data_IF_438148546043
#
_entry.id   IF_438148546043
#
_cell.length_a   1.000
_cell.length_b   1.000
_cell.length_c   1.000
_cell.angle_alpha   90.00
_cell.angle_beta   90.00
_cell.angle_gamma   90.00
#
_symmetry.space_group_name_H-M   'P 1'
#
loop_
_entity.id
_entity.type
_entity.pdbx_description
1 polymer ?
#
# COMPACT_ATOMS: atom_id res chain seq x y z
N UNK A 1 2.75 12.05 0.41
CA UNK A 1 1.40 11.28 0.24
C UNK A 1 1.60 10.12 2.11
N UNK A 2 2.33 9.28 1.78
CA UNK A 2 2.07 8.10 2.93
C UNK A 2 1.94 8.30 4.09
N UNK A 3 2.29 9.90 4.58
CA UNK A 3 2.33 10.27 6.05
C UNK A 3 0.67 10.90 6.29
N UNK A 4 -0.44 11.10 5.22
CA UNK A 4 -1.54 11.58 5.37
C UNK A 4 -2.46 11.46 6.34
N UNK A 5 -2.24 10.07 6.92
CA UNK A 5 -2.22 9.41 8.20
C UNK A 5 -1.52 8.89 8.82
N UNK A 6 -2.06 8.48 9.81
CA UNK A 6 -1.10 7.70 10.72
C UNK A 6 -0.41 6.64 10.34
N UNK A 7 1.29 6.89 10.14
CA UNK A 7 2.07 5.54 9.47
C UNK A 7 1.51 3.99 10.71
N UNK A 8 1.56 2.86 9.95
CA UNK A 8 1.54 2.43 8.62
C UNK A 8 0.54 2.26 8.07
N UNK A 9 -0.50 2.66 8.16
CA UNK A 9 -1.67 2.69 7.10
C UNK A 9 -1.50 3.37 5.68
N UNK A 10 -1.17 4.61 5.39
CA UNK A 10 -0.83 4.75 4.15
C UNK A 10 -0.13 3.61 3.24
N UNK A 11 1.14 3.38 4.02
CA UNK A 11 2.08 2.41 3.14
C UNK A 11 1.68 1.15 3.00
N UNK A 12 1.20 0.30 3.90
CA UNK A 12 -0.38 -0.74 3.74
C UNK A 12 -0.90 -0.44 2.27
N UNK A 13 -1.74 0.27 2.59
CA UNK A 13 -2.65 0.52 1.57
C UNK A 13 -1.81 0.75 0.22
N UNK A 14 -0.91 1.48 0.01
CA UNK A 14 -0.10 1.79 -0.99
C UNK A 14 0.46 0.26 -1.95
N UNK A 15 1.31 -0.35 -1.03
CA UNK A 15 1.68 -1.88 -1.22
C UNK A 15 0.67 -2.86 -1.53
N UNK A 16 -0.31 -2.88 -1.16
CA UNK A 16 -1.37 -3.29 -1.51
C UNK A 16 -2.20 -3.29 -2.65
N UNK A 17 -2.36 -1.65 -3.21
CA UNK A 17 -2.72 -1.28 -3.97
C UNK A 17 -2.13 -1.78 -5.11
N UNK A 18 -0.76 -1.47 -5.44
CA UNK A 18 0.43 -1.72 -6.35
C UNK A 18 0.55 -3.56 -6.52
N UNK A 19 -0.29 -4.53 -5.53
CA UNK A 19 -0.05 -5.48 -6.19
C UNK A 19 1.02 -6.15 -4.72
N UNK A 20 1.61 -5.53 -3.89
CA UNK A 20 2.71 -6.55 -3.13
C UNK A 20 1.70 -7.10 -1.68
N UNK A 21 1.67 -8.35 -1.76
CA UNK A 21 1.28 -8.97 -0.83
C UNK A 21 1.75 -8.54 1.03
N UNK A 22 0.95 -7.80 1.33
CA UNK A 22 1.27 -7.20 2.91
C UNK A 22 0.11 -7.38 4.23
N UNK A 23 -0.94 -8.04 3.46
CA UNK A 23 -2.24 -8.61 4.16
C UNK A 23 -2.72 -7.29 4.60
N UNK A 24 -4.04 -7.42 5.12
CA UNK A 24 -5.06 -6.26 5.50
C UNK A 24 -4.36 -5.78 6.95
N UNK A 25 -4.79 -4.34 7.26
CA UNK A 25 -4.28 -4.00 8.43
C UNK A 25 -4.74 -4.81 9.39
N UNK A 26 -4.12 -4.49 10.65
CA UNK A 26 -4.69 -5.59 11.96
C UNK A 26 -5.36 -4.58 12.50
N UNK A 27 -5.73 -4.71 13.70
CA UNK A 27 -6.63 -3.47 14.84
C UNK A 27 -5.83 -3.42 15.59
N UNK A 28 -5.24 -2.25 16.30
CA UNK A 28 -6.39 -0.95 16.15
C UNK A 28 -6.52 -0.37 14.74
N UNK A 29 -5.14 -0.22 13.07
CA UNK A 29 -4.94 -0.11 12.20
C UNK A 29 -6.31 -0.52 11.30
N UNK A 30 -6.87 0.29 10.87
CA UNK A 30 -7.82 -0.07 9.51
C UNK A 30 -7.58 0.68 7.73
N UNK A 31 -8.12 0.20 6.81
CA UNK A 31 -7.82 0.49 5.80
C UNK A 31 -8.25 2.33 5.65
N UNK A 32 -7.30 3.34 5.50
CA UNK A 32 -7.61 4.65 4.92
C UNK A 32 -9.00 5.01 4.79
N UNK A 33 -9.34 5.81 4.92
CA UNK A 33 -10.59 6.73 3.86
C UNK A 33 -10.23 7.12 2.58
N UNK A 34 -11.56 7.15 2.09
CA UNK A 34 -11.31 7.45 0.62
C UNK A 34 -10.67 8.55 0.01
N UNK A 35 -10.80 9.43 0.75
CA UNK A 35 -9.96 10.91 0.73
C UNK A 35 -8.83 10.85 0.65
N UNK A 36 -8.24 9.91 2.00
CA UNK A 36 -7.01 9.67 2.02
C UNK A 36 -5.97 8.27 0.91
N UNK A 37 -6.88 8.02 0.44
CA UNK A 37 -6.77 6.66 -0.34
C UNK A 37 -6.51 7.36 -1.50
N UNK A 38 -7.59 8.08 -2.44
CA UNK A 38 -6.97 9.20 -3.36
C UNK A 38 -5.55 9.85 -3.40
N UNK A 39 -5.40 10.57 -2.30
CA UNK A 39 -4.13 11.34 -2.32
C UNK A 39 -3.22 10.58 -2.25
N UNK A 40 -3.10 8.91 -1.81
CA UNK A 40 -2.00 8.10 -1.98
C UNK A 40 -1.75 7.57 -3.51
N UNK A 41 -3.36 7.32 -4.06
CA UNK A 41 -3.38 6.98 -5.56
C UNK A 41 -2.90 7.85 -6.77
N UNK A 42 -3.48 8.79 -6.73
CA UNK A 42 -2.95 10.07 -6.93
C UNK A 42 -1.35 10.07 -6.89
N UNK A 43 -0.56 10.08 -6.17
CA UNK A 43 1.05 10.49 -5.87
C UNK A 43 1.55 9.38 -6.69
N UNK A 44 0.57 7.72 -6.11
CA UNK A 44 1.49 6.43 -7.37
C UNK A 44 1.61 6.57 -8.88
N UNK A 45 0.72 7.08 -9.06
CA UNK A 45 0.61 7.57 -10.33
C UNK A 45 1.54 8.33 -10.90
N UNK A 46 2.31 9.23 -10.18
CA UNK A 46 3.24 10.02 -10.77
C UNK A 46 4.95 9.23 -10.73
N UNK A 47 5.12 8.21 -10.50
CA UNK A 47 6.23 7.33 -10.15
C UNK A 47 5.79 6.01 -10.77
N UNK A 48 7.17 5.74 -11.22
CA UNK A 48 7.54 4.50 -12.28
C UNK A 48 7.94 3.87 -11.19
N UNK A 49 7.62 2.40 -10.63
CA UNK A 49 8.29 1.63 -9.73
C UNK A 49 9.06 0.70 -10.69
N UNK A 50 10.40 0.60 -10.46
CA UNK A 50 11.01 -0.59 -10.58
C UNK A 50 11.40 -1.92 -10.26
N UNK A 51 10.65 -1.63 -8.96
CA UNK A 51 10.39 -3.19 -8.29
C UNK A 51 9.88 -4.11 -8.76
N UNK A 52 10.22 -5.46 -9.01
CA UNK A 52 9.20 -6.67 -9.48
C UNK A 52 7.93 -7.01 -8.56
N UNK A 53 6.82 -7.17 -9.55
CA UNK A 53 5.90 -7.40 -7.99
C UNK A 53 6.12 -9.18 -7.97
N UNK A 54 6.02 -9.42 -6.21
CA UNK A 54 6.55 -10.88 -5.96
C UNK A 54 5.43 -11.83 -5.98
N UNK A 55 6.09 -12.65 -7.76
CA UNK A 55 5.22 -13.66 -7.80
C UNK A 55 4.85 -14.64 -6.69
N UNK A 56 3.48 -15.21 -6.81
CA UNK A 56 3.25 -16.50 -5.73
C UNK A 56 4.34 -17.81 -5.47
N UNK A 57 5.40 -17.74 -6.38
CA UNK A 57 6.53 -19.00 -5.98
C UNK A 57 7.48 -18.53 -5.92
N UNK A 58 7.72 -17.20 -4.91
CA UNK A 58 8.84 -16.67 -4.24
C UNK A 58 8.61 -16.33 -3.02
N UNK A 59 7.30 -16.82 -2.41
CA UNK A 59 6.88 -16.96 -1.03
C UNK A 59 6.74 -18.39 -0.79
N UNK A 60 7.58 -18.79 -0.66
CA UNK A 60 7.89 -20.17 0.23
C UNK A 60 8.56 -20.41 1.45
N UNK A 61 8.25 -19.81 2.89
CA UNK A 61 9.15 -20.36 3.92
C UNK A 61 8.65 -19.90 4.92
#
# INVERSE_FOLDING_TARGET
ALFVVSNPMPVKYALNYLGFPVGKPRLPLIEPDEKSAKIVRAALKNYKIDLPLPTRATQGE
#
